data_IF_333891320936
#
_entry.id   IF_333891320936
#
_cell.length_a   1.000
_cell.length_b   1.000
_cell.length_c   1.000
_cell.angle_alpha   90.00
_cell.angle_beta   90.00
_cell.angle_gamma   90.00
#
_symmetry.space_group_name_H-M   'P 1'
#
loop_
_entity.id
_entity.type
_entity.pdbx_description
1 polymer ?
#
# COMPACT_ATOMS: atom_id res chain seq x y z
N UNK A 1 3.29 -5.97 -7.50
CA UNK A 1 2.47 -5.42 -6.43
C UNK A 1 3.23 -4.13 -5.37
N UNK A 2 4.15 -3.47 -5.67
CA UNK A 2 4.58 -2.37 -4.94
C UNK A 2 4.28 -1.61 -5.75
N UNK A 3 4.63 -1.40 -7.34
CA UNK A 3 4.20 -0.25 -8.04
C UNK A 3 2.69 -0.62 -8.57
N UNK A 4 1.48 -1.63 -7.83
CA UNK A 4 0.56 -1.03 -7.74
C UNK A 4 0.13 -0.37 -6.29
N UNK A 5 0.45 -0.60 -5.83
CA UNK A 5 -0.03 0.03 -4.33
C UNK A 5 0.51 1.85 -4.46
N UNK A 6 1.64 1.86 -4.96
CA UNK A 6 1.66 3.65 -5.53
C UNK A 6 0.81 4.41 -6.18
N UNK A 7 -0.04 3.54 -6.88
CA UNK A 7 -1.01 4.07 -7.83
C UNK A 7 -2.06 4.84 -6.73
N UNK A 8 -2.34 3.79 -5.27
CA UNK A 8 -3.65 4.02 -4.50
C UNK A 8 -2.85 4.74 -3.51
N UNK A 9 -1.86 5.08 -3.21
CA UNK A 9 -1.12 5.41 -1.92
C UNK A 9 -0.74 6.72 -2.17
N UNK A 10 -0.60 7.91 -1.47
CA UNK A 10 -0.48 8.98 -1.38
C UNK A 10 1.50 9.16 -1.10
N UNK A 11 1.79 8.55 -2.33
CA UNK A 11 3.16 7.87 -1.86
C UNK A 11 3.85 7.91 -4.02
N UNK A 12 5.46 8.36 -3.34
CA UNK A 12 6.00 8.47 -4.72
C UNK A 12 7.32 7.73 -4.59
N UNK A 13 7.59 6.74 -5.29
CA UNK A 13 8.66 5.43 -5.04
C UNK A 13 9.80 6.15 -5.82
N UNK A 14 11.02 6.02 -5.14
CA UNK A 14 12.06 7.22 -5.96
C UNK A 14 13.52 5.67 -5.91
N UNK A 15 13.27 4.45 -5.55
CA UNK A 15 13.88 3.57 -5.70
C UNK A 15 13.72 2.36 -4.85
N UNK A 16 14.10 1.32 -5.42
CA UNK A 16 14.14 0.27 -4.40
C UNK A 16 15.52 -0.85 -4.85
N UNK A 17 15.22 -1.73 -3.51
CA UNK A 17 16.88 -2.97 -3.46
C UNK A 17 16.02 -3.41 -3.18
N UNK A 18 16.27 -5.25 -3.49
CA UNK A 18 15.50 -6.71 -2.93
C UNK A 18 17.12 -7.25 -2.95
N UNK A 19 16.78 -7.77 -1.60
CA UNK A 19 17.78 -8.98 -1.27
C UNK A 19 17.33 -10.31 -0.74
N UNK A 20 18.02 -11.26 -0.35
CA UNK A 20 17.87 -12.17 -0.21
C UNK A 20 17.15 -12.22 0.93
N UNK A 21 17.46 -11.78 2.29
CA UNK A 21 16.67 -11.94 3.36
C UNK A 21 16.12 -9.99 3.65
N UNK A 22 15.90 -9.28 2.69
CA UNK A 22 15.38 -8.03 2.97
C UNK A 22 15.62 -7.28 2.08
N UNK A 23 14.75 -5.99 2.06
CA UNK A 23 14.29 -5.20 0.55
C UNK A 23 14.42 -3.80 1.36
N UNK A 24 14.92 -2.65 0.72
CA UNK A 24 15.20 -1.29 0.67
C UNK A 24 14.13 -0.59 0.01
N UNK A 25 13.43 0.10 0.56
CA UNK A 25 12.21 1.15 -0.47
C UNK A 25 12.95 2.53 0.04
N UNK A 26 12.76 3.31 -1.17
CA UNK A 26 13.41 4.67 -0.85
C UNK A 26 11.71 5.74 -1.44
N UNK A 27 10.77 5.93 -0.62
CA UNK A 27 9.41 6.71 -1.26
C UNK A 27 9.85 7.90 -0.55
N UNK A 28 8.60 9.19 -1.52
CA UNK A 28 8.70 10.46 -0.90
C UNK A 28 6.81 10.15 -0.10
N UNK A 29 6.41 10.89 1.01
CA UNK A 29 5.10 10.21 1.26
C UNK A 29 4.61 12.29 1.20
N UNK A 30 3.12 12.31 0.39
CA UNK A 30 2.95 13.03 -0.11
C UNK A 30 1.31 13.60 1.42
N UNK A 31 1.72 14.39 1.99
CA UNK A 31 0.32 15.45 3.03
C UNK A 31 -0.81 14.87 2.74
N UNK A 32 -1.47 14.86 3.40
CA UNK A 32 -2.85 14.83 2.86
C UNK A 32 -3.91 15.66 2.74
N UNK A 33 -3.54 16.50 2.86
CA UNK A 33 -3.95 18.20 2.19
C UNK A 33 -3.43 18.23 0.97
N UNK A 34 -2.67 17.38 0.27
CA UNK A 34 -2.79 17.93 -1.44
C UNK A 34 -3.35 16.89 -2.08
N UNK A 35 -4.13 16.49 -1.69
CA UNK A 35 -5.40 15.17 -2.35
C UNK A 35 -6.90 15.65 -2.32
N UNK A 36 -7.75 16.19 -3.28
CA UNK A 36 -9.25 16.50 -3.14
C UNK A 36 -10.18 15.07 -2.85
N UNK A 37 -11.01 15.40 -2.52
CA UNK A 37 -12.24 14.27 -2.47
C UNK A 37 -12.02 13.38 -3.54
N UNK A 38 -12.31 14.01 -4.49
CA UNK A 38 -12.45 13.62 -6.24
C UNK A 38 -11.21 12.67 -6.57
N UNK A 39 -9.86 13.40 -5.99
CA UNK A 39 -8.86 12.57 -6.53
C UNK A 39 -8.67 11.52 -5.81
N UNK A 40 -9.07 11.45 -4.54
CA UNK A 40 -8.97 10.32 -3.48
C UNK A 40 -10.58 8.78 -4.33
N UNK A 41 -11.68 9.47 -4.40
CA UNK A 41 -12.10 8.49 -5.04
C UNK A 41 -11.92 8.07 -6.27
N UNK A 42 -11.23 8.88 -7.56
CA UNK A 42 -10.50 8.85 -8.34
C UNK A 42 -9.53 6.75 -8.30
N UNK A 43 -8.65 7.76 -7.49
CA UNK A 43 -7.56 6.50 -6.72
C UNK A 43 -8.23 5.06 -6.29
N UNK A 44 -9.17 5.61 -5.45
CA UNK A 44 -10.13 4.14 -5.19
C UNK A 44 -10.50 3.70 -6.30
N UNK A 45 -11.32 3.97 -7.38
CA UNK A 45 -12.17 3.27 -7.92
C UNK A 45 -11.45 2.94 -8.99
N UNK A 46 -9.71 3.40 -9.60
CA UNK A 46 -9.00 2.95 -10.15
C UNK A 46 -8.20 1.77 -9.99
N UNK A 47 -8.13 1.98 -8.51
CA UNK A 47 -7.24 0.18 -7.65
C UNK A 47 -8.30 -0.83 -7.56
N UNK A 48 -9.24 -0.46 -7.30
CA UNK A 48 -10.49 -1.67 -6.69
C UNK A 48 -11.03 -1.91 -8.10
N UNK A 49 -11.22 -1.22 -8.95
CA UNK A 49 -12.40 -1.20 -10.20
C UNK A 49 -13.91 -1.75 -9.63
N UNK A 50 -15.00 -2.51 -10.30
CA UNK A 50 -15.97 -2.56 -9.73
C UNK A 50 -15.81 -3.78 -8.71
N UNK A 51 -15.17 -4.05 -8.17
CA UNK A 51 -14.52 -5.17 -7.14
C UNK A 51 -15.01 -5.03 -5.64
N UNK A 52 -15.27 -3.57 -5.69
CA UNK A 52 -15.59 -2.85 -4.22
C UNK A 52 -16.07 -1.53 -4.54
N UNK A 53 -17.51 -1.34 -3.73
CA UNK A 53 -18.58 -0.28 -3.99
C UNK A 53 -17.14 1.12 -3.08
N UNK A 54 -17.76 1.92 -3.25
CA UNK A 54 -16.95 3.47 -2.12
C UNK A 54 -18.33 3.61 -1.67
N UNK A 55 -17.92 3.91 -0.34
CA UNK A 55 -19.47 4.60 0.25
C UNK A 55 -18.97 6.11 0.47
N UNK A 56 -20.04 6.96 0.28
CA UNK A 56 -19.04 8.47 0.83
C UNK A 56 -18.39 9.04 2.29
N UNK A 57 -18.75 8.62 2.94
CA UNK A 57 -18.32 7.97 4.40
C UNK A 57 -17.28 7.90 4.68
N UNK A 58 -16.50 7.13 3.66
CA UNK A 58 -15.04 6.24 3.66
C UNK A 58 -13.98 7.50 3.40
N UNK A 59 -14.12 8.39 2.65
CA UNK A 59 -13.00 9.70 2.36
C UNK A 59 -12.57 10.19 3.92
N UNK A 60 -13.15 10.42 4.62
CA UNK A 60 -12.15 10.83 6.01
C UNK A 60 -11.00 9.61 6.28
N UNK A 61 -11.25 8.67 6.31
CA UNK A 61 -10.52 7.42 6.59
C UNK A 61 -9.61 7.01 5.45
N UNK A 62 -9.75 6.65 4.27
CA UNK A 62 -9.24 6.54 3.23
C UNK A 62 -8.30 8.16 3.09
N UNK A 63 -8.44 8.98 3.70
CA UNK A 63 -7.21 10.45 3.70
C UNK A 63 -6.51 9.98 4.49
N UNK A 64 -6.50 9.71 6.08
CA UNK A 64 -5.74 9.22 6.79
C UNK A 64 -4.99 8.19 6.43
N UNK A 65 -5.59 7.17 5.83
CA UNK A 65 -4.87 5.91 5.71
C UNK A 65 -3.71 5.91 4.65
N UNK A 66 -4.08 6.83 3.45
CA UNK A 66 -3.54 6.69 2.39
C UNK A 66 -2.53 7.81 2.59
N UNK A 67 -2.42 8.53 3.11
CA UNK A 67 -1.14 9.42 3.80
C UNK A 67 -0.23 8.84 5.03
N UNK A 68 -0.45 7.55 5.03
CA UNK A 68 0.45 6.84 6.20
C UNK A 68 1.41 5.93 5.58
N UNK A 69 2.71 5.86 5.91
CA UNK A 69 3.48 5.08 5.81
C UNK A 69 3.13 3.46 6.09
N UNK A 70 3.06 3.41 7.51
CA UNK A 70 2.37 2.52 8.43
C UNK A 70 1.85 2.01 7.42
N UNK A 71 0.72 2.05 6.86
CA UNK A 71 -0.34 1.53 6.12
C UNK A 71 0.15 1.10 4.76
N UNK A 72 0.67 2.00 4.31
CA UNK A 72 1.43 1.41 2.88
C UNK A 72 2.25 0.34 2.94
N UNK A 73 3.44 0.49 4.20
CA UNK A 73 4.49 -0.62 4.38
C UNK A 73 3.61 -1.90 5.04
N UNK A 74 2.22 -2.02 5.15
CA UNK A 74 1.44 -3.11 6.41
C UNK A 74 0.85 -3.53 4.42
N UNK A 75 0.41 -2.73 3.75
CA UNK A 75 0.04 -3.41 2.61
C UNK A 75 0.81 -4.41 1.59
N UNK A 76 2.27 -3.86 1.62
CA UNK A 76 3.24 -4.51 0.85
C UNK A 76 3.44 -5.75 1.52
N UNK A 77 3.76 -5.98 2.87
CA UNK A 77 4.25 -6.66 3.99
C UNK A 77 3.20 -7.77 3.68
N UNK A 78 1.53 -7.55 4.03
CA UNK A 78 1.03 -8.15 4.34
C UNK A 78 0.45 -9.13 2.80
N UNK A 79 0.69 -8.38 1.92
CA UNK A 79 0.38 -8.81 0.36
C UNK A 79 1.18 -10.19 0.20
N UNK A 80 2.82 -9.68 0.34
CA UNK A 80 3.79 -10.23 -0.05
C UNK A 80 3.54 -11.41 0.29
N UNK A 81 3.66 -11.73 1.79
CA UNK A 81 3.59 -12.56 2.81
C UNK A 81 2.61 -13.54 2.25
N UNK A 82 1.01 -13.19 2.13
CA UNK A 82 -0.13 -13.80 1.49
C UNK A 82 0.81 -14.56 0.22
N UNK A 83 0.91 -13.54 -0.95
CA UNK A 83 1.27 -14.82 -1.79
C UNK A 83 2.42 -15.47 -2.17
N UNK A 84 3.50 -15.17 -1.52
CA UNK A 84 4.60 -15.96 -0.72
C UNK A 84 4.36 -17.36 -0.03
N UNK A 85 3.49 -17.00 0.78
CA UNK A 85 3.18 -18.34 1.48
C UNK A 85 2.13 -19.42 0.52
N UNK A 86 1.03 -18.57 0.19
CA UNK A 86 0.61 -19.57 -1.37
C UNK A 86 1.08 -19.95 -2.19
N UNK A 87 1.93 -19.72 -2.51
CA UNK A 87 2.86 -19.91 -3.82
C UNK A 87 3.89 -21.10 -3.24
N UNK A 88 4.17 -21.14 -1.93
CA UNK A 88 5.23 -22.18 -1.39
C UNK A 88 4.70 -23.20 -0.42
N UNK A 89 3.23 -23.25 -0.39
CA UNK A 89 2.47 -23.93 0.44
C UNK A 89 3.13 -23.58 1.69
N UNK A 90 3.41 -22.35 2.40
CA UNK A 90 3.64 -22.40 3.79
C UNK A 90 2.58 -21.42 4.99
N UNK A 91 2.90 -21.98 6.21
CA UNK A 91 1.95 -20.93 6.82
C UNK A 91 2.27 -19.90 8.01
N UNK A 92 2.10 -19.19 8.33
CA UNK A 92 2.58 -18.62 9.54
C UNK A 92 3.45 -17.30 8.97
N UNK A 93 4.51 -16.58 9.76
CA UNK A 93 4.71 -15.58 9.57
C UNK A 93 5.73 -15.43 8.54
N UNK A 94 6.15 -14.12 7.75
CA UNK A 94 6.66 -14.30 6.84
C UNK A 94 8.42 -13.01 7.50
N UNK A 95 8.05 -12.13 7.82
CA UNK A 95 8.68 -10.92 7.64
C UNK A 95 9.74 -10.64 9.75
N UNK A 96 10.74 -11.17 9.68
CA UNK A 96 11.29 -10.87 10.78
C UNK A 96 10.78 -10.05 11.88
N UNK A 97 10.80 -8.50 11.52
CA UNK A 97 10.68 -7.52 12.42
C UNK A 97 9.22 -6.12 11.56
N UNK A 98 9.17 -5.01 12.34
CA UNK A 98 9.18 -4.16 11.94
C UNK A 98 10.02 -3.31 10.75
N UNK A 99 9.24 -2.60 9.81
CA UNK A 99 10.09 -1.88 8.92
C UNK A 99 10.73 -0.93 9.90
N UNK A 100 12.09 -0.32 8.99
CA UNK A 100 12.81 0.93 9.91
C UNK A 100 12.86 2.61 9.16
#
# INVERSE_FOLDING_TARGET
MIKRFSALYFTEILGFCLMGNHFHLLVKMFPQNRFTDEEIQKRFKTYYGDSREFTGGQIPYLREKLSSLSEFMREIKVGFARYYNRRHNRRGYFWGDRFK
#
